data_IF_656900561727
#
_entry.id   IF_656900561727
#
_cell.length_a   1.000
_cell.length_b   1.000
_cell.length_c   1.000
_cell.angle_alpha   90.00
_cell.angle_beta   90.00
_cell.angle_gamma   90.00
#
_symmetry.space_group_name_H-M   'P 1'
#
loop_
_entity.id
_entity.type
_entity.pdbx_description
1 polymer ?
#
# COMPACT_ATOMS: atom_id res chain seq x y z
N UNK A 1 16.17 0.01 1.48
CA UNK A 1 15.39 -1.17 2.39
C UNK A 1 14.36 -0.85 2.46
N UNK A 2 13.73 -0.13 3.04
CA UNK A 2 12.21 0.37 3.03
C UNK A 2 11.31 0.00 2.40
N UNK A 3 11.86 0.71 0.78
CA UNK A 3 10.33 0.57 -0.12
C UNK A 3 10.60 -0.85 -0.45
N UNK A 4 11.64 -1.39 -0.31
CA UNK A 4 11.49 -3.03 -1.41
C UNK A 4 10.47 -3.92 -0.33
N UNK A 5 10.55 -3.83 0.95
CA UNK A 5 9.51 -4.48 1.79
C UNK A 5 8.08 -4.23 0.89
N UNK A 6 7.97 -3.08 1.01
CA UNK A 6 6.51 -2.89 0.05
C UNK A 6 5.93 -3.97 -0.91
N UNK A 7 6.98 -4.47 -1.04
CA UNK A 7 6.80 -5.74 -2.27
C UNK A 7 5.70 -6.41 -1.73
N UNK A 8 6.34 -6.93 -0.40
CA UNK A 8 5.89 -8.13 0.06
C UNK A 8 4.39 -7.83 1.14
N UNK A 9 4.34 -6.35 1.46
CA UNK A 9 2.83 -5.78 1.96
C UNK A 9 1.88 -6.44 1.23
N UNK A 10 1.44 -5.89 -0.10
CA UNK A 10 0.86 -6.31 -0.76
C UNK A 10 -0.12 -7.64 -1.05
N UNK A 11 1.37 -8.32 -0.89
CA UNK A 11 1.06 -9.83 -0.73
C UNK A 11 0.92 -10.28 0.08
N UNK A 12 1.48 -9.91 1.43
CA UNK A 12 1.34 -10.77 2.64
C UNK A 12 -0.05 -10.08 3.22
N UNK A 13 -0.60 -9.08 3.01
CA UNK A 13 -1.90 -8.70 3.20
C UNK A 13 -2.95 -9.29 2.82
N UNK A 14 -2.86 -10.38 1.99
CA UNK A 14 -4.03 -11.17 1.32
C UNK A 14 -3.57 -12.61 1.36
N UNK A 15 -2.89 -12.96 2.37
CA UNK A 15 -2.21 -14.24 2.29
C UNK A 15 -1.53 -14.98 1.10
N UNK A 16 -1.15 -13.93 0.32
CA UNK A 16 -0.42 -14.73 -0.97
C UNK A 16 1.02 -14.30 -0.45
N UNK A 17 2.20 -15.11 -0.24
CA UNK A 17 3.19 -14.78 -0.02
C UNK A 17 4.15 -15.23 -1.05
N UNK A 18 3.20 -16.27 -1.70
CA UNK A 18 4.52 -16.30 -2.81
C UNK A 18 3.96 -15.69 -4.33
N UNK A 19 2.88 -14.69 -4.19
CA UNK A 19 2.40 -14.20 -5.48
C UNK A 19 3.71 -13.16 -5.80
N UNK A 20 4.64 -12.58 -5.09
CA UNK A 20 6.16 -11.68 -5.48
C UNK A 20 6.74 -12.65 -6.64
N UNK A 21 7.17 -13.87 -5.98
CA UNK A 21 8.08 -14.66 -6.60
C UNK A 21 7.50 -15.22 -8.21
N UNK A 22 6.25 -15.54 -7.86
CA UNK A 22 5.51 -16.11 -8.89
C UNK A 22 5.22 -14.98 -10.66
N UNK A 23 5.22 -13.82 -10.31
CA UNK A 23 5.19 -12.78 -10.75
C UNK A 23 6.81 -12.80 -11.75
N UNK A 24 7.35 -13.15 -10.87
CA UNK A 24 8.60 -12.57 -12.42
C UNK A 24 9.48 -14.06 -12.47
N UNK A 25 8.68 -15.23 -12.35
CA UNK A 25 8.62 -16.22 -13.57
C UNK A 25 8.76 -15.70 -14.96
N UNK A 26 7.69 -14.59 -14.80
CA UNK A 26 7.36 -13.92 -16.82
C UNK A 26 7.71 -12.34 -16.72
N UNK A 27 8.71 -12.24 -16.89
CA UNK A 27 9.69 -10.64 -16.46
C UNK A 27 8.51 -9.83 -17.56
N UNK A 28 8.49 -10.43 -18.99
CA UNK A 28 8.02 -9.71 -20.08
C UNK A 28 6.37 -8.91 -19.39
N UNK A 29 5.97 -9.80 -18.97
CA UNK A 29 4.08 -9.37 -18.41
C UNK A 29 4.04 -8.59 -16.93
N UNK A 30 5.36 -9.01 -16.00
CA UNK A 30 5.72 -8.56 -15.03
C UNK A 30 5.65 -6.58 -15.29
N UNK A 31 6.68 -6.95 -16.39
CA UNK A 31 7.21 -5.30 -16.51
C UNK A 31 5.68 -4.60 -17.63
N UNK A 32 5.10 -5.11 -17.76
CA UNK A 32 3.78 -4.71 -18.22
C UNK A 32 2.59 -3.81 -17.58
N UNK A 33 2.53 -4.93 -16.62
CA UNK A 33 1.54 -5.08 -15.85
C UNK A 33 2.32 -3.92 -14.63
N UNK A 34 3.48 -3.81 -14.34
CA UNK A 34 4.11 -2.78 -13.45
C UNK A 34 4.06 -1.25 -13.93
N UNK A 35 4.13 -0.97 -15.19
CA UNK A 35 3.89 0.27 -15.98
C UNK A 35 2.52 0.52 -16.25
N UNK A 36 1.24 -0.50 -16.63
CA UNK A 36 -0.13 -0.33 -16.46
C UNK A 36 -0.32 0.28 -14.96
N UNK A 37 -0.19 -0.40 -13.63
CA UNK A 37 -0.48 0.01 -12.55
C UNK A 37 0.54 1.67 -12.19
N UNK A 38 1.90 1.39 -12.71
CA UNK A 38 2.59 3.05 -12.65
C UNK A 38 1.89 3.66 -13.03
N UNK A 39 1.23 4.03 -14.48
CA UNK A 39 0.18 5.12 -15.07
C UNK A 39 -0.61 5.02 -14.90
N UNK A 40 -1.15 4.31 -13.97
CA UNK A 40 -2.90 4.09 -13.47
C UNK A 40 -2.94 5.45 -12.79
N UNK A 41 -4.31 6.27 -12.39
CA UNK A 41 -4.95 7.11 -12.53
C UNK A 41 -4.77 7.68 -10.57
N UNK A 42 -4.67 6.12 -9.91
CA UNK A 42 -4.65 6.24 -9.11
C UNK A 42 -3.07 6.49 -8.25
N UNK A 43 -2.27 5.87 -9.27
CA UNK A 43 -0.77 6.38 -8.54
C UNK A 43 -0.13 7.47 -9.92
N UNK A 44 -1.34 8.10 -10.61
CA UNK A 44 -0.88 9.76 -10.76
C UNK A 44 -1.10 10.63 -9.85
N UNK A 45 -2.32 10.64 -9.11
CA UNK A 45 -3.37 11.31 -8.21
C UNK A 45 -1.86 11.06 -7.20
N UNK A 46 -1.47 9.85 -6.70
CA UNK A 46 -0.84 10.19 -5.48
C UNK A 46 0.57 10.56 -5.65
N UNK A 47 1.15 10.64 -7.03
CA UNK A 47 2.44 11.79 -7.45
C UNK A 47 2.29 13.23 -7.62
N UNK A 48 1.08 13.50 -8.30
CA UNK A 48 0.65 14.45 -8.07
C UNK A 48 0.60 15.53 -6.60
N UNK A 49 0.64 14.93 -5.52
CA UNK A 49 0.67 15.83 -3.85
C UNK A 49 -0.82 15.72 -3.50
N UNK A 50 -2.06 15.42 -4.31
CA UNK A 50 -3.31 15.47 -4.03
C UNK A 50 -3.66 15.01 -3.06
N UNK A 51 -3.39 13.61 -2.58
CA UNK A 51 -4.02 12.50 -1.63
C UNK A 51 -2.34 12.11 -0.67
N UNK A 52 -1.62 12.58 -1.46
CA UNK A 52 -0.06 11.84 -0.45
C UNK A 52 0.33 12.38 0.68
N UNK A 53 -0.20 14.07 1.29
CA UNK A 53 0.31 14.42 2.43
C UNK A 53 -0.68 15.65 2.33
N UNK A 54 -2.44 15.90 2.37
CA UNK A 54 -2.81 17.11 3.04
C UNK A 54 -1.92 17.49 4.24
N UNK A 55 -1.17 16.90 4.50
CA UNK A 55 -0.15 17.43 5.99
C UNK A 55 0.81 18.49 5.27
N UNK A 56 1.88 17.71 4.03
CA UNK A 56 3.04 18.61 3.57
C UNK A 56 2.38 19.32 2.90
N UNK A 57 1.38 19.49 1.65
CA UNK A 57 0.80 20.03 1.11
C UNK A 57 -0.15 21.60 1.96
N UNK A 58 -0.47 20.97 2.86
CA UNK A 58 -1.28 22.10 4.01
C UNK A 58 0.09 23.13 4.68
N UNK A 59 1.07 22.45 5.02
CA UNK A 59 1.82 22.67 6.03
C UNK A 59 3.04 23.99 4.61
N UNK A 60 3.06 23.47 3.55
CA UNK A 60 3.92 24.08 2.58
C UNK A 60 2.95 25.10 1.89
N UNK A 61 1.31 24.95 1.87
CA UNK A 61 0.78 26.04 1.96
C UNK A 61 0.37 27.44 2.96
N UNK A 62 0.60 26.73 4.04
CA UNK A 62 0.33 27.81 5.03
C UNK A 62 1.75 28.25 5.04
N UNK A 63 2.87 27.94 5.22
CA UNK A 63 4.05 28.65 4.89
C UNK A 63 4.18 29.37 3.99
N UNK A 64 3.50 29.29 2.57
CA UNK A 64 3.66 29.96 1.40
C UNK A 64 2.81 31.30 1.43
N UNK A 65 1.56 31.31 2.43
CA UNK A 65 1.03 32.24 2.51
C UNK A 65 1.75 33.14 4.01
N UNK A 66 3.09 32.60 4.30
CA UNK A 66 3.32 33.87 5.29
C UNK A 66 3.99 34.83 4.57
N UNK A 67 4.43 35.87 4.77
CA UNK A 67 5.43 36.93 5.07
C UNK A 67 6.80 37.37 4.83
N UNK A 68 6.87 35.88 5.35
CA UNK A 68 8.38 35.82 5.79
C UNK A 68 8.94 34.89 5.11
N UNK A 69 10.05 35.49 4.63
CA UNK A 69 10.93 35.12 3.62
C UNK A 69 11.80 33.57 3.72
N UNK A 70 12.01 32.98 4.90
CA UNK A 70 12.47 32.21 5.54
C UNK A 70 11.72 31.23 5.62
N UNK A 71 10.30 31.34 5.85
CA UNK A 71 8.66 30.63 5.73
C UNK A 71 9.06 29.56 4.16
N UNK A 72 8.41 31.03 3.50
CA UNK A 72 8.87 30.58 2.07
C UNK A 72 10.06 29.33 1.61
N UNK A 73 11.03 30.09 1.95
CA UNK A 73 11.67 29.25 1.50
C UNK A 73 12.08 27.87 2.07
N UNK A 74 12.03 27.60 3.00
CA UNK A 74 11.49 26.14 3.87
C UNK A 74 10.19 25.73 3.13
N UNK A 75 9.08 26.24 2.93
CA UNK A 75 8.16 25.41 2.06
C UNK A 75 8.72 25.02 1.01
N UNK A 76 9.80 25.73 0.20
CA UNK A 76 9.97 25.16 -0.99
C UNK A 76 11.07 23.97 -1.12
N UNK A 77 11.89 23.87 0.21
CA UNK A 77 12.75 22.55 0.18
C UNK A 77 11.80 21.85 0.74
N UNK A 78 10.94 21.45 1.30
CA UNK A 78 9.76 20.84 1.70
C UNK A 78 9.63 19.98 0.43
N UNK A 79 8.67 20.73 0.08
CA UNK A 79 8.28 20.31 -1.47
C UNK A 79 9.37 19.81 -2.25
N UNK A 80 10.34 20.09 -2.70
CA UNK A 80 11.55 19.33 -3.27
C UNK A 80 12.02 18.49 -2.27
N UNK A 81 12.13 18.23 -1.11
CA UNK A 81 12.33 17.09 -0.65
C UNK A 81 11.15 15.72 -0.77
N UNK A 82 10.17 16.61 -0.81
CA UNK A 82 9.11 15.59 -0.85
C UNK A 82 8.90 14.18 -1.97
N UNK A 83 9.62 15.04 -3.23
CA UNK A 83 9.11 14.73 -5.03
C UNK A 83 9.35 13.34 -4.78
N UNK A 84 11.17 13.26 -4.58
CA UNK A 84 12.02 11.87 -4.74
C UNK A 84 11.30 10.68 -3.86
N UNK A 85 10.55 11.33 -2.52
CA UNK A 85 9.96 10.17 -1.82
C UNK A 85 8.55 9.32 -2.33
N UNK A 86 8.02 10.03 -2.99
CA UNK A 86 6.79 10.12 -3.99
C UNK A 86 6.61 9.30 -4.90
N UNK A 87 8.02 9.44 -5.64
CA UNK A 87 8.47 8.76 -6.69
C UNK A 87 8.89 7.02 -6.26
N UNK A 88 9.49 7.21 -5.37
CA UNK A 88 10.13 6.01 -4.50
C UNK A 88 9.11 5.37 -4.30
N UNK A 89 7.94 5.80 -3.26
CA UNK A 89 6.67 5.14 -2.65
C UNK A 89 5.70 4.57 -3.97
N UNK A 90 5.50 5.06 -4.92
CA UNK A 90 4.89 4.98 -6.17
C UNK A 90 5.70 3.92 -7.07
N UNK A 91 6.70 3.72 -7.54
CA UNK A 91 7.49 2.43 -7.50
C UNK A 91 7.51 1.61 -6.83
N UNK A 92 7.60 1.23 -5.75
CA UNK A 92 7.27 0.22 -4.28
C UNK A 92 6.17 -0.15 -4.55
N UNK A 93 4.62 0.72 -4.73
CA UNK A 93 3.89 0.78 -4.87
C UNK A 93 3.58 -0.64 -6.30
N UNK A 94 4.16 -0.20 -7.19
CA UNK A 94 3.53 -0.25 -8.90
C UNK A 94 4.55 -1.76 -8.50
N UNK A 95 5.84 -1.97 -7.80
CA UNK A 95 6.41 -3.29 -7.91
C UNK A 95 5.41 -4.03 -7.34
N UNK A 96 5.10 -3.99 -5.96
CA UNK A 96 4.42 -5.16 -5.26
C UNK A 96 3.14 -5.37 -6.06
N UNK A 97 2.12 -4.03 -6.47
CA UNK A 97 1.15 -4.31 -6.98
C UNK A 97 0.95 -5.04 -8.40
N UNK A 98 1.97 -4.96 -8.88
CA UNK A 98 2.23 -6.17 -10.54
C UNK A 98 1.72 -7.22 -10.11
N UNK A 99 2.94 -8.10 -8.89
CA UNK A 99 2.64 -8.80 -8.63
C UNK A 99 1.04 -9.66 -8.16
N UNK A 100 0.47 -8.92 -7.60
CA UNK A 100 -0.60 -9.19 -7.03
C UNK A 100 -1.56 -8.93 -8.08
N UNK A 101 -1.93 -7.77 -8.52
CA UNK A 101 -2.65 -7.61 -9.61
C UNK A 101 -2.96 -8.84 -11.04
N UNK A 102 -1.57 -9.64 -11.42
CA UNK A 102 -1.38 -10.90 -11.65
C UNK A 102 -1.74 -11.91 -11.69
N UNK A 103 -1.56 -11.64 -10.57
CA UNK A 103 -1.70 -13.07 -9.53
C UNK A 103 -3.66 -13.14 -8.99
N UNK A 104 -3.84 -11.80 -9.18
CA UNK A 104 -5.79 -11.51 -8.88
C UNK A 104 -6.25 -12.27 -10.45
N UNK A 105 -6.02 -11.62 -11.60
CA UNK A 105 -6.24 -11.97 -12.89
C UNK A 105 -6.45 -13.65 -13.51
N UNK A 106 -5.55 -13.92 -12.80
CA UNK A 106 -4.69 -15.32 -13.00
C UNK A 106 -6.29 -16.25 -12.13
N UNK A 107 -6.12 -15.89 -11.21
CA UNK A 107 -7.19 -16.07 -10.11
C UNK A 107 -8.34 -16.34 -10.46
N UNK A 108 -9.58 -14.70 -11.28
CA UNK A 108 -10.36 -14.37 -11.81
C UNK A 108 -11.00 -15.19 -12.84
N UNK A 109 -9.76 -15.31 -14.08
CA UNK A 109 -10.01 -16.52 -15.13
C UNK A 109 -10.36 -17.67 -14.50
N UNK A 110 -9.26 -18.33 -13.93
CA UNK A 110 -9.16 -19.53 -13.40
C UNK A 110 -11.31 -19.95 -12.50
N UNK A 111 -11.66 -18.80 -12.10
CA UNK A 111 -13.00 -18.76 -11.22
C UNK A 111 -14.37 -18.35 -12.27
N UNK A 112 -13.75 -18.41 -14.17
CA UNK A 112 -14.37 -18.54 -14.52
C UNK A 112 -15.14 -16.92 -15.47
N UNK A 113 -14.57 -15.62 -14.79
CA UNK A 113 -14.69 -14.61 -15.89
C UNK A 113 -13.79 -14.39 -16.58
N UNK A 114 -14.40 -13.65 -17.50
CA UNK A 114 -14.14 -13.04 -19.24
C UNK A 114 -12.56 -12.03 -18.43
N UNK A 115 -11.38 -12.67 -19.38
CA UNK A 115 -10.55 -11.97 -19.12
C UNK A 115 -10.54 -10.26 -18.95
N UNK A 116 -11.78 -9.24 -19.82
CA UNK A 116 -11.86 -8.16 -19.45
C UNK A 116 -12.18 -7.57 -18.17
N UNK A 117 -13.21 -8.42 -17.39
CA UNK A 117 -13.42 -8.74 -15.98
C UNK A 117 -12.76 -8.56 -14.93
N UNK A 118 -11.82 -9.90 -15.32
CA UNK A 118 -10.77 -10.14 -14.38
C UNK A 118 -9.94 -9.27 -14.31
N UNK A 119 -9.41 -8.60 -15.47
CA UNK A 119 -8.58 -7.24 -14.99
C UNK A 119 -9.31 -5.98 -14.52
N UNK A 120 -10.18 -5.95 -14.64
CA UNK A 120 -11.17 -4.69 -13.57
C UNK A 120 -11.20 -5.35 -12.61
N UNK A 121 -11.82 -6.39 -12.18
CA UNK A 121 -12.13 -6.70 -10.37
C UNK A 121 -10.98 -6.91 -10.02
N UNK A 122 -9.39 -7.45 -10.43
CA UNK A 122 -8.28 -7.40 -10.05
C UNK A 122 -7.81 -5.84 -9.95
N UNK A 123 -8.07 -4.68 -10.79
CA UNK A 123 -7.71 -3.72 -10.67
C UNK A 123 -8.18 -3.07 -9.11
N UNK A 124 -9.24 -3.27 -9.07
CA UNK A 124 -10.68 -3.02 -7.61
C UNK A 124 -9.68 -3.27 -6.50
N UNK A 125 -9.72 -4.56 -6.43
CA UNK A 125 -8.66 -5.37 -5.69
C UNK A 125 -7.17 -4.95 -4.96
N UNK A 126 -6.70 -4.47 -6.01
CA UNK A 126 -5.35 -3.72 -6.06
C UNK A 126 -5.40 -2.41 -5.34
N UNK A 127 -6.47 -1.74 -5.54
CA UNK A 127 -6.66 -0.31 -4.96
C UNK A 127 -7.40 -0.43 -3.81
N UNK A 128 -7.74 -1.48 -3.44
CA UNK A 128 -8.23 -1.79 -2.40
C UNK A 128 -7.26 -1.87 -1.05
N UNK A 129 -6.65 -3.10 -1.20
CA UNK A 129 -5.31 -3.36 -0.69
C UNK A 129 -4.03 -2.45 -0.27
N UNK A 130 -3.90 -1.88 -1.62
CA UNK A 130 -2.98 -0.35 -1.34
C UNK A 130 -3.67 0.58 -0.63
N UNK A 131 -4.97 0.98 -0.18
CA UNK A 131 -5.12 1.64 0.42
C UNK A 131 -5.38 1.06 2.28
N UNK A 132 -5.62 -0.04 2.11
CA UNK A 132 -5.59 -0.99 3.36
C UNK A 132 -3.81 -1.05 4.39
N UNK A 133 -2.93 -0.84 3.14
CA UNK A 133 -1.71 -1.54 3.56
C UNK A 133 -0.65 -0.13 3.42
N UNK A 134 -1.04 0.80 2.63
CA UNK A 134 0.40 2.03 2.18
C UNK A 134 -0.53 2.69 3.26
N UNK A 135 -0.32 4.09 3.47
CA UNK A 135 -0.17 5.52 3.63
C UNK A 135 -1.59 5.88 2.91
N UNK A 136 -3.05 5.84 3.79
CA UNK A 136 -4.17 5.92 3.00
C UNK A 136 -4.15 7.70 3.27
N UNK A 137 -4.65 8.99 2.44
CA UNK A 137 -5.29 9.82 2.98
C UNK A 137 -6.89 10.11 2.81
N UNK A 138 -7.60 8.92 3.00
CA UNK A 138 -9.15 8.54 3.23
C UNK A 138 -9.19 9.12 4.63
N UNK A 139 -10.61 9.86 5.07
CA UNK A 139 -11.24 10.55 5.86
C UNK A 139 -11.12 9.08 7.38
N UNK A 140 -11.62 8.08 6.65
CA UNK A 140 -11.68 6.72 7.25
C UNK A 140 -10.58 6.01 7.56
N UNK A 141 -9.66 6.17 7.52
CA UNK A 141 -7.95 5.30 7.76
C UNK A 141 -7.41 6.26 8.26
N UNK A 142 -8.06 7.73 8.65
CA UNK A 142 -6.97 8.85 9.62
C UNK A 142 -7.63 9.03 10.69
N UNK A 143 -6.70 8.66 11.57
CA UNK A 143 -7.16 8.29 13.07
C UNK A 143 -7.89 10.19 13.47
N UNK A 144 -8.51 10.32 14.26
CA UNK A 144 -8.62 12.09 14.63
C UNK A 144 -7.98 12.85 15.12
N UNK A 145 -6.91 12.19 16.25
CA UNK A 145 -5.57 12.49 16.51
C UNK A 145 -4.37 13.11 15.32
N UNK A 146 -5.03 12.55 14.48
CA UNK A 146 -3.77 12.85 12.94
C UNK A 146 -4.88 14.21 12.25
N UNK A 147 -6.03 14.16 12.34
CA UNK A 147 -6.63 15.46 11.93
C UNK A 147 -6.28 16.76 12.53
N UNK A 148 -5.57 16.60 13.86
CA UNK A 148 -5.16 17.95 14.25
C UNK A 148 -3.72 18.39 13.74
N UNK A 149 -3.64 19.82 13.27
CA UNK A 149 -2.33 20.36 13.09
C UNK A 149 -0.94 19.68 13.75
N UNK A 150 -1.03 19.28 14.90
CA UNK A 150 0.14 18.35 15.94
C UNK A 150 0.16 17.56 15.71
N UNK A 151 -0.94 16.61 15.64
CA UNK A 151 -1.18 15.12 15.46
C UNK A 151 -0.40 14.74 14.25
N UNK A 152 -0.76 15.35 13.28
CA UNK A 152 -0.17 15.40 11.84
C UNK A 152 1.49 15.68 11.78
N UNK A 153 2.13 16.02 12.51
CA UNK A 153 3.63 16.01 12.78
C UNK A 153 3.86 14.95 13.21
N UNK A 154 3.19 14.54 14.81
CA UNK A 154 3.72 13.78 15.11
C UNK A 154 3.44 12.05 14.80
N UNK A 155 2.18 12.20 14.63
CA UNK A 155 1.81 10.89 14.23
C UNK A 155 2.16 10.40 12.63
N UNK A 156 2.37 11.45 11.67
CA UNK A 156 2.14 10.67 10.41
C UNK A 156 3.48 9.67 10.11
N UNK A 157 4.57 9.78 10.77
CA UNK A 157 5.44 8.44 11.12
C UNK A 157 4.40 7.20 11.84
N UNK A 158 4.10 7.38 12.36
CA UNK A 158 3.07 6.19 13.02
C UNK A 158 2.25 5.42 12.63
N UNK A 159 1.39 5.93 11.16
CA UNK A 159 0.45 5.14 10.46
C UNK A 159 0.86 4.14 9.75
N UNK A 160 1.99 4.01 9.34
CA UNK A 160 2.37 3.10 8.82
C UNK A 160 2.86 1.42 10.14
N UNK A 161 2.77 1.90 10.90
CA UNK A 161 3.28 0.99 12.26
C UNK A 161 1.61 0.68 12.50
N UNK A 162 0.68 1.72 12.89
CA UNK A 162 -0.42 1.35 13.05
C UNK A 162 -1.35 0.06 11.89
N UNK A 163 -0.62 0.12 10.89
CA UNK A 163 -1.17 -0.25 9.58
C UNK A 163 -0.89 -1.90 9.83
N UNK A 164 0.75 -1.95 10.26
CA UNK A 164 1.38 -3.06 10.73
C UNK A 164 0.84 -4.21 11.90
N UNK A 165 0.32 -3.05 12.88
CA UNK A 165 -0.03 -3.81 13.71
C UNK A 165 -1.48 -4.25 13.85
N UNK A 166 -2.42 -2.97 12.92
CA UNK A 166 -3.69 -3.88 12.45
C UNK A 166 -4.01 -5.52 11.36
N UNK A 167 -3.15 -5.19 10.28
CA UNK A 167 -3.08 -6.56 9.73
C UNK A 167 -1.91 -7.74 10.81
N UNK A 168 -1.01 -7.60 11.46
CA UNK A 168 -0.88 -8.54 12.46
C UNK A 168 -2.05 -8.67 13.28
N UNK A 169 -2.80 -8.54 14.04
CA UNK A 169 -3.76 -8.24 15.02
C UNK A 169 -4.73 -9.16 14.28
N UNK A 170 -5.40 -9.06 12.89
CA UNK A 170 -6.23 -9.57 12.09
C UNK A 170 -5.15 -10.89 11.48
N UNK A 171 -4.43 -11.56 11.57
CA UNK A 171 -3.58 -12.13 11.55
C UNK A 171 -4.14 -13.49 12.34
N UNK A 172 -4.07 -12.68 13.67
CA UNK A 172 -3.86 -13.16 15.34
C UNK A 172 -5.31 -13.82 15.30
N UNK A 173 -5.89 -12.91 15.21
CA UNK A 173 -7.50 -13.09 15.44
C UNK A 173 -8.38 -13.98 14.27
N UNK A 174 -7.56 -14.20 13.25
CA UNK A 174 -7.84 -15.73 12.02
C UNK A 174 -7.49 -16.65 12.67
N UNK A 175 -6.14 -17.12 13.58
CA UNK A 175 -5.97 -18.42 14.01
C UNK A 175 -6.61 -18.53 15.05
N UNK A 176 -6.58 -17.81 15.91
CA UNK A 176 -7.76 -17.65 17.00
C UNK A 176 -8.96 -18.18 17.20
N UNK A 177 -9.81 -17.63 16.23
CA UNK A 177 -11.62 -17.55 15.62
C UNK A 177 -11.06 -19.08 14.63
N UNK A 178 -10.08 -19.30 14.22
CA UNK A 178 -9.91 -20.88 13.21
C UNK A 178 -10.70 -20.62 12.07
N UNK A 179 -10.34 -19.43 11.51
CA UNK A 179 -10.55 -18.59 10.05
C UNK A 179 -9.91 -19.35 8.87
N UNK A 180 -10.58 -20.01 8.14
CA UNK A 180 -9.66 -20.32 6.59
C UNK A 180 -10.31 -19.06 6.03
N UNK A 181 -8.77 -18.32 5.48
CA UNK A 181 -8.53 -17.08 5.07
C UNK A 181 -8.22 -17.64 3.31
N UNK A 182 -8.26 -18.34 2.69
CA UNK A 182 -8.30 -18.72 1.23
C UNK A 182 -9.23 -20.03 0.97
N UNK A 183 -9.76 -19.39 0.05
CA UNK A 183 -11.62 -20.59 -0.78
C UNK A 183 -10.15 -21.78 -0.94
N UNK A 184 -10.76 -23.16 -0.52
CA UNK A 184 -10.18 -24.36 -1.26
C UNK A 184 -8.85 -24.43 0.07
N UNK A 185 -8.48 -23.40 0.66
CA UNK A 185 -7.56 -24.30 1.87
C UNK A 185 -7.48 -24.65 2.91
N UNK A 186 -7.40 -25.66 3.56
CA UNK A 186 -7.10 -26.19 4.55
C UNK A 186 -6.74 -25.96 5.92
N UNK A 187 -7.40 -25.87 7.01
CA UNK A 187 -7.12 -24.65 8.47
C UNK A 187 -5.61 -24.82 9.03
N UNK A 188 -4.65 -25.87 8.22
CA UNK A 188 -3.39 -25.72 8.64
C UNK A 188 -2.45 -24.84 8.25
N UNK A 189 -3.40 -24.60 6.59
CA UNK A 189 -2.41 -23.94 5.82
C UNK A 189 -2.54 -22.72 5.65
N UNK A 190 -4.22 -22.55 6.17
CA UNK A 190 -4.50 -20.91 6.92
C UNK A 190 -3.97 -20.33 8.20
N UNK A 191 -3.80 -21.34 9.00
CA UNK A 191 -2.82 -20.74 10.08
C UNK A 191 -1.08 -20.75 9.75
N UNK A 192 -0.58 -21.22 9.70
CA UNK A 192 1.01 -20.99 8.46
C UNK A 192 0.87 -19.81 7.72
N UNK A 193 0.22 -19.60 6.90
CA UNK A 193 0.13 -18.10 6.22
C UNK A 193 -0.56 -17.49 7.30
N UNK A 194 -1.14 -17.27 8.34
CA UNK A 194 -1.86 -15.91 9.26
C UNK A 194 0.10 -16.01 10.10
N UNK A 195 0.23 -17.42 10.96
CA UNK A 195 2.04 -17.21 11.49
C UNK A 195 2.76 -16.04 10.38
N UNK A 196 2.93 -16.72 9.13
CA UNK A 196 3.94 -16.10 8.83
C UNK A 196 3.74 -14.62 8.62
N UNK A 197 2.47 -13.91 8.42
CA UNK A 197 1.96 -12.97 8.10
C UNK A 197 2.57 -11.76 9.88
N UNK A 198 2.11 -12.80 10.82
CA UNK A 198 2.71 -12.27 12.19
C UNK A 198 4.03 -11.89 12.29
N UNK A 199 4.77 -12.76 11.90
CA UNK A 199 6.36 -12.86 12.16
C UNK A 199 6.80 -11.53 10.88
N UNK A 200 6.19 -11.70 9.66
CA UNK A 200 6.65 -10.35 9.08
C UNK A 200 6.21 -8.97 9.85
N UNK A 201 5.22 -9.00 9.88
CA UNK A 201 4.64 -7.39 10.20
C UNK A 201 5.29 -6.99 11.85
N UNK A 202 5.67 -8.14 12.81
CA UNK A 202 6.46 -7.67 14.16
C UNK A 202 7.42 -8.19 14.53
N UNK A 203 8.38 -9.20 13.21
CA UNK A 203 9.77 -9.45 13.57
C UNK A 203 11.14 -9.25 12.82
N UNK A 204 10.35 -8.89 11.12
CA UNK A 204 10.79 -8.20 9.64
C UNK A 204 10.72 -6.71 9.65
N UNK A 205 9.40 -6.03 9.91
CA UNK A 205 9.19 -4.70 9.51
C UNK A 205 10.04 -3.58 10.91
#
# INVERSE_FOLDING_TARGET
LQQMSIVNYINFADNNVFAAAKAFANQKQYWADFAFIFNSDMLKQRRGGIQTDVNGAELAASLRKSKNPSRVLISKLLELGFLPTQIGDNIAIATGGASYYRNRINKYIKDGMSAKEAEAAAFTDFQDITQSTQQSARPDMVSMQQASVLGKVILNFQNVTSQFNRLGKKAFQDIYNRRITKPNSTQMQSDISNAARITYYFAVQ
#
